data_IF_335227662019
#
_entry.id   IF_335227662019
#
_cell.length_a   1.000
_cell.length_b   1.000
_cell.length_c   1.000
_cell.angle_alpha   90.00
_cell.angle_beta   90.00
_cell.angle_gamma   90.00
#
_symmetry.space_group_name_H-M   'P 1'
#
loop_
_entity.id
_entity.type
_entity.pdbx_description
1 polymer ?
#
# COMPACT_ATOMS: atom_id res chain seq x y z
N UNK A 1 75.54 36.34 10.32
CA UNK A 1 74.95 35.76 9.85
C UNK A 1 73.44 34.94 10.25
N UNK A 2 72.55 35.21 10.78
CA UNK A 2 71.99 34.17 11.38
C UNK A 2 71.07 33.44 9.99
N UNK A 3 71.33 31.99 10.07
CA UNK A 3 70.21 31.27 9.40
C UNK A 3 68.92 30.93 10.18
N UNK A 4 67.86 31.43 9.16
CA UNK A 4 66.65 31.37 9.83
C UNK A 4 66.12 30.03 9.03
N UNK A 5 65.88 28.97 9.98
CA UNK A 5 65.38 27.55 9.90
C UNK A 5 63.70 27.58 9.59
N UNK A 6 63.86 27.49 8.45
CA UNK A 6 62.18 27.54 8.07
C UNK A 6 61.58 26.40 8.17
N UNK A 7 61.19 25.82 9.44
CA UNK A 7 60.23 24.72 9.20
C UNK A 7 59.03 24.52 8.69
N UNK A 8 58.75 23.68 8.12
CA UNK A 8 57.82 23.32 7.15
C UNK A 8 56.68 22.23 7.31
N UNK A 9 55.83 23.07 8.55
CA UNK A 9 54.48 21.86 8.96
C UNK A 9 53.90 21.41 7.85
N UNK A 10 54.29 20.10 7.01
CA UNK A 10 53.59 19.53 6.26
C UNK A 10 51.81 19.06 6.88
N UNK A 11 51.19 19.54 7.11
CA UNK A 11 50.08 19.19 7.74
C UNK A 11 49.38 18.13 6.62
N UNK A 12 49.78 16.58 7.05
CA UNK A 12 48.91 15.92 6.00
C UNK A 12 46.98 15.83 6.73
N UNK A 13 46.45 16.49 5.60
CA UNK A 13 44.88 16.65 5.99
C UNK A 13 44.67 15.00 5.13
N UNK A 14 44.71 14.17 6.22
CA UNK A 14 43.45 12.79 5.81
C UNK A 14 42.22 13.04 5.68
N UNK A 15 42.18 13.61 4.26
CA UNK A 15 40.93 14.03 3.78
C UNK A 15 39.78 12.06 4.10
N UNK A 16 39.27 11.86 4.97
CA UNK A 16 38.54 11.34 5.48
C UNK A 16 37.23 11.24 4.71
N UNK A 17 37.02 11.11 3.21
CA UNK A 17 36.23 10.83 2.44
C UNK A 17 35.01 10.05 2.96
N UNK A 18 34.30 10.70 3.75
CA UNK A 18 33.02 9.59 4.25
C UNK A 18 32.07 9.63 3.55
N UNK A 19 33.10 8.34 2.29
CA UNK A 19 31.31 7.91 1.49
C UNK A 19 30.23 7.63 1.83
N UNK A 20 29.43 8.71 1.96
CA UNK A 20 28.15 8.17 2.15
C UNK A 20 27.41 7.74 0.72
N UNK A 21 27.95 5.98 0.87
CA UNK A 21 26.95 5.44 -0.21
C UNK A 21 25.68 5.67 0.13
N UNK A 22 25.36 7.07 -0.64
CA UNK A 22 23.47 6.77 -0.36
C UNK A 22 23.09 5.37 -1.44
N UNK A 23 22.59 4.69 -0.64
CA UNK A 23 22.09 3.15 -0.81
C UNK A 23 21.03 3.88 -1.84
N UNK A 24 21.10 3.73 -3.30
CA UNK A 24 20.42 3.82 -4.20
C UNK A 24 19.51 2.90 -4.23
N UNK A 25 18.28 3.26 -3.47
CA UNK A 25 16.71 2.50 -3.55
C UNK A 25 17.04 1.43 -4.61
N UNK A 26 17.15 0.06 -4.50
CA UNK A 26 16.95 -0.74 -5.67
C UNK A 26 15.59 -0.51 -5.84
N UNK A 27 15.04 0.26 -7.17
CA UNK A 27 13.58 -0.08 -7.21
C UNK A 27 12.88 -1.17 -6.67
N UNK A 28 12.06 -1.33 -6.15
CA UNK A 28 11.14 -2.39 -6.49
C UNK A 28 11.00 -3.54 -7.34
N UNK A 29 11.85 -4.88 -7.47
CA UNK A 29 12.08 -5.79 -8.29
C UNK A 29 10.48 -6.24 -8.22
N UNK A 30 9.69 -6.38 -9.21
CA UNK A 30 8.53 -6.79 -9.41
C UNK A 30 8.64 -8.10 -10.05
N UNK A 31 9.63 -8.35 -10.43
CA UNK A 31 9.55 -9.82 -11.32
C UNK A 31 10.58 -10.39 -9.60
N UNK A 32 10.91 -10.56 -8.64
CA UNK A 32 11.11 -11.16 -7.42
C UNK A 32 10.06 -12.46 -6.97
N UNK A 33 9.81 -13.43 -7.73
CA UNK A 33 8.66 -14.48 -7.02
C UNK A 33 9.14 -14.93 -5.53
N UNK A 34 9.78 -14.90 -5.17
CA UNK A 34 10.61 -14.93 -3.80
C UNK A 34 9.83 -13.54 -2.43
N UNK A 35 9.24 -12.63 -3.16
CA UNK A 35 8.81 -11.84 -2.03
C UNK A 35 7.06 -12.35 -1.58
N UNK A 36 7.00 -11.98 -0.06
CA UNK A 36 5.65 -12.01 0.51
C UNK A 36 5.12 -10.50 0.38
N UNK A 37 3.74 -10.33 0.48
CA UNK A 37 3.38 -9.20 0.84
C UNK A 37 3.76 -8.48 1.69
N UNK A 38 4.58 -8.78 2.49
CA UNK A 38 4.67 -8.52 3.62
C UNK A 38 6.48 -7.02 3.53
N UNK A 39 6.86 -7.58 2.40
CA UNK A 39 7.93 -6.64 2.35
C UNK A 39 7.88 -5.70 1.05
N UNK A 40 7.09 -5.57 0.87
CA UNK A 40 6.11 -3.96 0.08
C UNK A 40 5.82 -3.09 1.23
N UNK A 41 5.59 -1.37 1.01
CA UNK A 41 5.53 -0.38 1.69
C UNK A 41 4.46 0.36 1.30
N UNK A 42 3.35 0.85 1.93
CA UNK A 42 2.26 1.86 1.26
C UNK A 42 2.82 3.40 1.67
N UNK A 43 2.08 4.17 1.04
CA UNK A 43 2.44 6.14 1.43
C UNK A 43 1.41 5.99 1.95
N UNK A 44 0.16 6.21 3.22
CA UNK A 44 -1.02 6.19 3.71
C UNK A 44 -0.89 7.91 3.01
N UNK A 45 -2.20 8.52 3.05
CA UNK A 45 -2.90 8.88 2.49
C UNK A 45 -2.39 10.49 3.12
N UNK A 46 -1.93 10.71 4.41
CA UNK A 46 -1.03 11.66 5.05
C UNK A 46 0.55 12.09 4.84
N UNK A 47 0.81 11.03 3.79
CA UNK A 47 2.00 11.16 3.48
C UNK A 47 3.21 10.05 4.46
N UNK A 48 2.71 9.21 5.25
CA UNK A 48 3.54 8.45 5.95
C UNK A 48 3.89 7.04 5.55
N UNK A 49 4.61 6.75 5.57
CA UNK A 49 5.29 5.72 4.80
C UNK A 49 5.02 4.24 5.91
N UNK A 50 4.82 3.21 5.61
CA UNK A 50 4.12 2.16 6.07
C UNK A 50 4.78 1.03 5.44
N UNK A 51 5.42 0.25 6.64
CA UNK A 51 5.83 -0.99 5.65
C UNK A 51 4.84 -2.22 6.21
N UNK A 52 4.07 -2.86 5.20
CA UNK A 52 3.22 -4.19 5.13
C UNK A 52 3.33 -4.74 6.30
N UNK A 53 4.75 -5.54 6.74
CA UNK A 53 4.96 -6.51 7.75
C UNK A 53 4.41 -5.80 8.91
N UNK A 54 3.84 -4.48 9.16
CA UNK A 54 3.13 -3.90 10.32
C UNK A 54 1.76 -4.98 10.66
N UNK A 55 1.02 -4.94 9.58
CA UNK A 55 -0.33 -6.27 9.38
C UNK A 55 -0.08 -7.69 9.65
N UNK A 56 1.21 -7.63 9.44
CA UNK A 56 1.80 -9.57 9.76
C UNK A 56 0.90 -10.36 11.14
N UNK A 57 0.26 -11.55 10.95
CA UNK A 57 -0.28 -11.89 11.70
C UNK A 57 -2.09 -11.56 12.06
N UNK A 58 -2.99 -10.56 11.30
CA UNK A 58 -3.90 -10.39 10.81
C UNK A 58 -4.26 -10.74 9.40
N UNK A 59 -5.51 -10.94 8.93
CA UNK A 59 -5.53 -10.86 7.65
C UNK A 59 -5.87 -9.66 6.68
N UNK A 60 -5.54 -9.85 5.65
CA UNK A 60 -5.53 -8.17 5.06
C UNK A 60 -6.50 -7.78 4.24
N UNK A 61 -7.48 -7.24 3.74
CA UNK A 61 -8.59 -6.97 3.01
C UNK A 61 -8.25 -5.75 2.14
N UNK A 62 -7.38 -5.87 0.90
CA UNK A 62 -6.96 -4.60 0.00
C UNK A 62 -8.23 -4.54 -0.76
N UNK A 63 -8.75 -3.17 -1.22
CA UNK A 63 -9.72 -2.34 -1.35
C UNK A 63 -9.73 -1.61 -2.64
N UNK A 64 -10.06 -1.57 -3.65
CA UNK A 64 -9.27 -0.15 -4.40
C UNK A 64 -10.98 0.91 -4.33
N UNK A 65 -10.92 1.91 -4.00
CA UNK A 65 -11.97 2.95 -3.50
C UNK A 65 -12.27 4.15 -4.03
N UNK A 66 -13.33 4.74 -4.56
CA UNK A 66 -13.66 5.89 -5.32
C UNK A 66 -14.74 6.79 -4.72
N UNK A 67 -14.70 8.01 -4.66
CA UNK A 67 -15.51 8.76 -4.38
C UNK A 67 -16.72 9.00 -4.86
N UNK A 68 -17.00 8.55 -6.38
CA UNK A 68 -18.11 8.91 -6.84
C UNK A 68 -18.78 8.39 -7.89
N UNK A 69 -18.43 6.73 -7.01
CA UNK A 69 -19.15 5.94 -7.46
C UNK A 69 -20.09 5.00 -7.26
N UNK A 70 -21.07 4.42 -7.95
CA UNK A 70 -22.58 3.86 -7.46
C UNK A 70 -22.02 2.65 -6.52
N UNK A 71 -21.16 2.29 -5.87
CA UNK A 71 -20.76 0.92 -4.62
C UNK A 71 -20.31 1.92 -3.71
N UNK A 72 -19.68 3.59 -3.46
CA UNK A 72 -19.35 4.47 -2.90
C UNK A 72 -19.71 4.39 -1.48
N UNK A 73 -21.17 3.62 -1.06
CA UNK A 73 -21.64 3.77 0.07
C UNK A 73 -21.30 2.25 0.83
N UNK A 74 -20.93 1.46 0.00
CA UNK A 74 -19.59 0.45 0.65
C UNK A 74 -18.77 0.76 2.15
N UNK A 75 -18.18 2.11 1.68
CA UNK A 75 -17.66 2.50 3.15
C UNK A 75 -18.09 2.17 4.01
N UNK A 76 -19.80 2.93 4.67
CA UNK A 76 -19.83 2.50 5.81
C UNK A 76 -19.69 0.93 5.91
N UNK A 77 -20.23 0.06 4.97
CA UNK A 77 -19.86 -1.58 5.19
C UNK A 77 -18.55 -1.78 5.74
N UNK A 78 -17.85 -1.55 5.30
CA UNK A 78 -16.15 -1.73 5.25
C UNK A 78 -15.66 -1.02 6.85
N UNK A 79 -16.03 0.07 7.07
CA UNK A 79 -15.71 0.72 8.61
C UNK A 79 -16.65 0.25 9.45
N UNK A 80 -17.47 -0.23 9.45
CA UNK A 80 -18.66 -1.40 10.30
C UNK A 80 -17.75 -3.01 10.23
N UNK A 81 -17.39 -3.70 9.13
CA UNK A 81 -16.33 -4.66 9.07
C UNK A 81 -14.99 -4.21 10.06
N UNK A 82 -14.33 -2.87 10.30
CA UNK A 82 -13.45 -3.03 10.25
C UNK A 82 -13.51 -2.92 12.20
N UNK A 83 -14.22 -2.27 11.97
CA UNK A 83 -14.67 -1.95 13.92
C UNK A 83 -15.13 -3.39 15.19
N UNK A 84 -15.53 -4.37 13.95
CA UNK A 84 -16.29 -5.35 14.60
C UNK A 84 -15.18 -6.39 14.59
N UNK A 85 -14.58 -6.43 13.93
CA UNK A 85 -13.32 -7.58 13.34
C UNK A 85 -11.65 -6.88 13.57
N UNK A 86 -11.32 -5.78 14.23
CA UNK A 86 -10.18 -4.95 14.12
C UNK A 86 -9.13 -5.83 14.08
N UNK A 87 -9.34 -6.71 15.36
CA UNK A 87 -8.44 -7.70 16.29
C UNK A 87 -7.65 -8.81 15.02
N UNK A 88 -8.80 -8.99 13.87
CA UNK A 88 -8.61 -10.45 13.25
C UNK A 88 -8.38 -10.04 11.61
N UNK A 89 -8.65 -8.71 11.48
CA UNK A 89 -8.63 -7.94 10.21
C UNK A 89 -7.81 -6.89 10.07
N UNK A 90 -7.50 -6.23 9.01
CA UNK A 90 -6.96 -5.08 8.53
C UNK A 90 -7.55 -4.96 7.67
N UNK A 91 -8.31 -3.51 7.03
CA UNK A 91 -8.65 -3.24 5.75
C UNK A 91 -7.76 -2.00 5.36
N UNK A 92 -7.26 -1.84 3.98
CA UNK A 92 -6.60 -0.67 3.37
C UNK A 92 -7.25 -0.77 2.15
N UNK A 93 -7.98 0.82 2.27
CA UNK A 93 -8.19 1.17 0.91
C UNK A 93 -7.30 2.10 -0.08
N UNK A 94 -7.19 1.61 -1.42
CA UNK A 94 -6.84 2.28 -2.32
C UNK A 94 -7.64 3.25 -3.43
N UNK A 95 -7.44 4.21 -3.18
CA UNK A 95 -8.33 5.52 -3.98
C UNK A 95 -7.52 5.63 -5.50
N UNK A 96 -8.49 5.35 -6.54
CA UNK A 96 -8.15 4.82 -7.82
C UNK A 96 -8.74 5.74 -8.83
N UNK A 97 -8.34 6.22 -9.65
CA UNK A 97 -9.19 6.92 -10.71
C UNK A 97 -9.01 5.98 -11.65
N UNK A 98 -9.37 5.29 -12.14
CA UNK A 98 -8.85 4.46 -13.05
C UNK A 98 -9.87 3.67 -13.76
N UNK A 99 -11.53 4.07 -13.29
CA UNK A 99 -12.40 3.00 -13.89
C UNK A 99 -13.57 4.69 -13.67
N UNK A 100 -13.68 5.44 -15.15
CA UNK A 100 -14.20 6.49 -15.48
C UNK A 100 -14.27 7.60 -14.75
N UNK A 101 -12.96 8.07 -14.24
CA UNK A 101 -12.72 9.06 -13.54
C UNK A 101 -13.55 9.18 -12.25
N UNK A 102 -13.59 8.37 -11.13
CA UNK A 102 -14.59 8.57 -10.45
C UNK A 102 -13.93 8.34 -8.97
N UNK A 103 -12.85 8.67 -8.96
CA UNK A 103 -11.89 9.35 -8.26
C UNK A 103 -11.21 10.63 -8.57
N UNK A 104 -11.65 11.70 -8.84
CA UNK A 104 -11.02 12.90 -9.19
C UNK A 104 -10.27 13.57 -8.40
N UNK A 105 -10.48 13.62 -7.01
CA UNK A 105 -10.18 14.66 -5.84
C UNK A 105 -8.86 14.03 -5.71
N UNK A 106 -7.98 15.12 -5.48
CA UNK A 106 -6.88 15.37 -4.49
C UNK A 106 -6.73 14.44 -3.11
N UNK A 107 -5.23 14.06 -2.46
CA UNK A 107 -5.53 13.36 -1.33
C UNK A 107 -6.18 14.06 -0.50
N UNK A 108 -6.21 15.11 0.03
CA UNK A 108 -6.43 15.72 1.03
C UNK A 108 -8.10 15.96 1.25
N UNK A 109 -8.37 16.26 -0.19
CA UNK A 109 -10.21 15.61 -0.11
C UNK A 109 -10.65 14.43 -0.39
N UNK A 110 -10.28 13.25 -0.94
CA UNK A 110 -10.02 12.18 -0.41
C UNK A 110 -10.14 11.72 1.08
N UNK A 111 -8.96 11.89 1.88
CA UNK A 111 -8.99 11.76 3.41
C UNK A 111 -10.18 12.75 3.83
N UNK A 112 -10.19 13.38 3.65
CA UNK A 112 -12.00 14.40 3.89
C UNK A 112 -13.16 13.72 3.71
N UNK A 113 -12.96 13.75 2.13
CA UNK A 113 -14.04 12.85 2.02
C UNK A 113 -14.71 11.51 2.98
N UNK A 114 -13.64 10.51 3.31
CA UNK A 114 -13.76 9.02 3.69
C UNK A 114 -14.06 9.32 5.11
N UNK A 115 -13.44 10.34 5.58
CA UNK A 115 -13.33 10.43 7.49
C UNK A 115 -14.73 11.06 7.63
N UNK A 116 -15.29 12.34 6.94
CA UNK A 116 -16.57 13.38 7.11
C UNK A 116 -17.77 12.71 6.74
N UNK A 117 -17.50 11.85 5.90
CA UNK A 117 -19.06 11.04 5.11
C UNK A 117 -19.68 9.70 5.73
N UNK A 118 -18.10 8.99 6.18
CA UNK A 118 -18.21 7.86 6.30
C UNK A 118 -17.25 7.29 7.87
N UNK A 119 -16.74 8.36 8.53
CA UNK A 119 -16.07 8.04 9.86
C UNK A 119 -14.92 7.53 9.17
N UNK A 120 -14.39 6.73 8.07
CA UNK A 120 -13.03 5.98 8.23
C UNK A 120 -11.92 6.22 8.71
N UNK A 121 -11.65 4.94 9.71
CA UNK A 121 -10.89 4.93 10.30
C UNK A 121 -9.59 3.76 9.76
N UNK A 122 -9.87 2.70 9.17
CA UNK A 122 -8.90 2.35 8.43
C UNK A 122 -8.07 2.88 7.55
N UNK A 123 -6.69 2.70 7.28
CA UNK A 123 -5.89 2.67 6.85
C UNK A 123 -6.54 3.25 5.36
N UNK A 124 -6.18 4.13 4.55
CA UNK A 124 -5.97 5.08 3.51
C UNK A 124 -5.11 5.16 2.87
N UNK A 125 -4.37 4.83 1.69
CA UNK A 125 -3.78 5.33 0.97
C UNK A 125 -3.28 6.37 -0.08
N UNK A 126 -2.76 6.85 -0.33
CA UNK A 126 -2.39 7.71 -1.50
C UNK A 126 -2.91 6.97 -2.59
N UNK A 127 -3.38 8.01 -3.45
CA UNK A 127 -4.74 8.17 -4.78
C UNK A 127 -3.27 7.16 -5.60
N UNK A 128 -3.78 5.90 -6.40
CA UNK A 128 -2.83 5.12 -7.49
C UNK A 128 -3.65 4.80 -8.42
N UNK A 129 -2.86 3.85 -8.81
CA UNK A 129 -3.12 2.98 -10.11
C UNK A 129 -3.01 1.97 -9.85
N UNK A 130 -4.99 0.96 -9.97
CA UNK A 130 -4.67 -0.06 -9.65
C UNK A 130 -4.76 -1.21 -10.78
N UNK A 131 -5.56 -1.01 -12.04
CA UNK A 131 -4.88 -1.28 -13.17
C UNK A 131 -3.88 -1.96 -13.59
N UNK A 132 -4.02 -3.38 -14.33
CA UNK A 132 -2.82 -3.86 -14.99
C UNK A 132 -2.12 -2.66 -16.34
N UNK A 133 -1.07 -2.05 -15.78
CA UNK A 133 -0.34 -0.92 -16.44
C UNK A 133 1.13 -0.81 -16.20
N UNK A 134 2.09 -0.39 -16.84
CA UNK A 134 3.10 0.29 -16.33
C UNK A 134 3.06 0.97 -15.05
N UNK A 135 2.35 1.85 -14.45
CA UNK A 135 2.37 2.51 -13.50
C UNK A 135 1.53 2.02 -12.21
N UNK A 136 1.49 0.41 -12.44
CA UNK A 136 0.26 -0.51 -11.30
C UNK A 136 0.65 -0.14 -9.99
N UNK A 137 0.22 0.20 -9.04
CA UNK A 137 0.70 0.08 -7.66
C UNK A 137 1.88 -1.35 -7.03
N UNK A 138 2.36 -1.43 -6.82
CA UNK A 138 2.97 -2.90 -6.50
C UNK A 138 2.43 -4.00 -5.48
N UNK A 139 1.63 -3.45 -4.82
CA UNK A 139 0.56 -4.37 -3.90
C UNK A 139 -0.12 -4.86 -5.10
N UNK A 140 -0.88 -4.13 -5.79
CA UNK A 140 -1.60 -4.12 -6.90
C UNK A 140 -1.30 -5.13 -8.33
N UNK A 141 0.47 -5.11 -7.99
CA UNK A 141 0.50 -5.94 -9.34
C UNK A 141 0.80 -7.07 -8.41
N UNK A 142 1.44 -7.44 -6.93
CA UNK A 142 1.64 -8.95 -6.78
C UNK A 142 0.04 -9.15 -6.13
N UNK A 143 -1.20 -8.77 -5.96
CA UNK A 143 -2.87 -9.07 -6.09
C UNK A 143 -3.06 -9.57 -7.38
N UNK A 144 -2.54 -9.24 -8.45
CA UNK A 144 -3.19 -9.37 -9.98
C UNK A 144 -2.11 -10.44 -10.81
N UNK A 145 -1.06 -10.90 -10.25
CA UNK A 145 0.14 -11.90 -10.99
C UNK A 145 0.23 -13.21 -9.90
N UNK A 146 -0.37 -14.15 -10.82
CA UNK A 146 -0.32 -15.58 -10.44
C UNK A 146 0.99 -15.87 -10.14
N UNK A 147 2.42 -15.35 -10.73
CA UNK A 147 3.67 -15.82 -10.54
C UNK A 147 4.22 -14.91 -9.51
N UNK A 148 3.54 -13.96 -8.66
CA UNK A 148 3.36 -12.92 -7.39
C UNK A 148 2.81 -13.92 -6.24
N UNK A 149 1.58 -13.97 -6.64
CA UNK A 149 0.75 -14.43 -5.45
C UNK A 149 0.48 -16.06 -5.31
N UNK A 150 0.61 -16.65 -6.54
CA UNK A 150 0.77 -18.21 -5.99
C UNK A 150 -0.34 -18.95 -7.21
N UNK A 151 -1.78 -17.95 -7.50
CA UNK A 151 -2.89 -17.93 -8.03
C UNK A 151 -3.80 -17.45 -9.05
N UNK A 152 -3.62 -16.24 -8.58
CA UNK A 152 -4.84 -15.31 -9.39
C UNK A 152 -3.91 -13.90 -10.18
N UNK A 153 -4.73 -14.05 -11.23
CA UNK A 153 -4.59 -13.03 -12.89
C UNK A 153 -5.24 -11.91 -12.56
N UNK A 154 -6.67 -11.98 -11.99
CA UNK A 154 -7.52 -10.70 -12.31
C UNK A 154 -7.12 -9.63 -11.75
N UNK A 155 -6.68 -8.14 -12.04
CA UNK A 155 -6.87 -7.15 -11.46
C UNK A 155 -8.65 -6.79 -11.32
N UNK A 156 -8.37 -6.16 -10.72
CA UNK A 156 -9.68 -5.10 -10.28
C UNK A 156 -10.31 -4.81 -11.65
N UNK A 157 -12.08 -5.46 -12.16
CA UNK A 157 -12.69 -4.93 -12.81
C UNK A 157 -13.62 -3.95 -12.66
N UNK A 158 -13.75 -3.61 -11.47
CA UNK A 158 -14.50 -2.14 -10.80
C UNK A 158 -13.97 -1.81 -10.26
N UNK A 159 -14.32 -0.64 -9.07
CA UNK A 159 -14.16 0.26 -8.02
C UNK A 159 -14.95 -1.05 -6.97
N UNK A 160 -14.02 -0.61 -5.51
CA UNK A 160 -14.57 -1.58 -4.72
C UNK A 160 -14.53 -3.25 -4.81
N UNK A 161 -13.40 -3.37 -5.74
CA UNK A 161 -13.36 -4.96 -5.84
C UNK A 161 -12.16 -5.29 -4.53
N UNK A 162 -12.27 -6.36 -4.22
CA UNK A 162 -11.60 -6.73 -2.91
C UNK A 162 -10.55 -7.45 -3.30
N UNK A 163 -9.59 -7.87 -2.47
CA UNK A 163 -8.50 -8.85 -2.43
C UNK A 163 -8.35 -9.17 -0.86
N UNK A 164 -8.68 -10.52 -0.22
CA UNK A 164 -8.32 -11.44 1.03
C UNK A 164 -6.79 -11.88 1.23
N UNK A 165 -6.07 -11.67 1.86
CA UNK A 165 -4.86 -12.14 2.13
C UNK A 165 -5.44 -12.60 4.07
N UNK A 166 -4.30 -14.08 4.40
CA UNK A 166 -4.34 -14.42 5.66
C UNK A 166 -3.69 -14.11 6.04
N UNK A 167 -2.92 -14.38 7.53
CA UNK A 167 -2.65 -14.33 8.24
C UNK A 167 -0.86 -14.35 8.18
N UNK A 168 -0.67 -15.23 6.96
CA UNK A 168 0.45 -15.57 6.17
C UNK A 168 0.97 -14.83 5.54
N UNK A 169 0.09 -13.78 4.21
CA UNK A 169 0.56 -13.34 3.71
C UNK A 169 0.12 -14.05 2.32
N UNK A 170 -0.88 -15.04 2.40
CA UNK A 170 -0.87 -15.48 1.51
C UNK A 170 -2.78 -14.46 0.79
N UNK A 171 -2.48 -14.86 -0.40
CA UNK A 171 -3.79 -14.21 -1.45
C UNK A 171 -4.47 -15.55 -1.20
N UNK A 172 -6.15 -15.72 -0.21
CA UNK A 172 -6.41 -16.68 -0.20
C UNK A 172 -8.48 -16.38 -0.85
N UNK A 173 -8.83 -15.18 -1.10
CA UNK A 173 -9.89 -15.15 -2.10
C UNK A 173 -9.70 -13.50 -2.62
N UNK A 174 -11.11 -13.54 -3.90
CA UNK A 174 -11.53 -12.60 -4.54
C UNK A 174 -12.59 -11.87 -4.70
N UNK A 175 -13.13 -10.53 -4.35
CA UNK A 175 -14.31 -10.12 -4.05
C UNK A 175 -14.67 -9.43 -5.09
N UNK A 176 -15.80 -9.87 -5.88
CA UNK A 176 -16.06 -9.00 -7.07
C UNK A 176 -16.84 -7.57 -6.39
N UNK A 177 -16.84 -6.43 -6.72
CA UNK A 177 -17.46 -5.27 -6.15
C UNK A 177 -18.88 -5.33 -5.83
N UNK A 178 -19.75 -6.36 -6.46
CA UNK A 178 -20.99 -6.21 -5.68
C UNK A 178 -20.99 -7.06 -4.56
N UNK A 179 -20.36 -7.93 -3.93
CA UNK A 179 -20.29 -8.39 -2.64
C UNK A 179 -19.87 -7.24 -1.52
N UNK A 180 -20.60 -7.35 -0.76
CA UNK A 180 -20.58 -6.12 0.24
C UNK A 180 -19.95 -6.47 1.31
N UNK A 181 -19.17 -5.66 2.18
CA UNK A 181 -18.16 -5.83 3.11
C UNK A 181 -18.56 -6.64 4.35
N UNK A 182 -20.48 -6.78 4.59
CA UNK A 182 -20.80 -7.42 5.42
C UNK A 182 -21.57 -8.81 4.88
N UNK A 183 -21.29 -9.12 3.79
CA UNK A 183 -21.75 -10.19 3.21
C UNK A 183 -21.06 -11.27 3.81
N UNK A 184 -22.25 -12.83 3.74
CA UNK A 184 -21.26 -13.96 4.14
C UNK A 184 -20.15 -14.30 3.68
N UNK A 185 -19.90 -14.07 3.04
CA UNK A 185 -18.95 -14.12 1.99
C UNK A 185 -17.69 -14.32 2.43
N UNK A 186 -17.36 -12.51 2.82
CA UNK A 186 -16.36 -12.39 3.54
C UNK A 186 -16.23 -12.44 5.21
N UNK A 187 -17.57 -12.56 5.98
CA UNK A 187 -17.85 -12.45 7.26
C UNK A 187 -16.88 -13.53 8.07
N UNK A 188 -18.07 -14.62 7.42
CA UNK A 188 -17.31 -16.19 7.52
C UNK A 188 -15.83 -16.84 7.54
N UNK A 189 -15.15 -15.82 6.98
CA UNK A 189 -13.75 -16.35 6.67
C UNK A 189 -13.02 -15.28 7.66
N UNK A 190 -13.68 -14.45 8.76
CA UNK A 190 -13.26 -13.69 9.75
C UNK A 190 -13.66 -14.83 11.05
N UNK A 191 -14.19 -15.35 10.68
CA UNK A 191 -14.82 -16.53 11.81
C UNK A 191 -13.53 -17.45 12.78
#
# INVERSE_FOLDING_TARGET
MKYVMIILIIVLFSSFAFAFFGKKDKGLDLTDKSKSIYDYSINLIDGKKELMEKYKGKKILFVNVASKCGYTPQYQGLQELYERYNEKIEIIGFPANDFLWQEPAKNDEIKSFCSVNYGVTFPIIEKTVVKKNKDQHPIYTWLSHSDLNGWNDLAPGWNFYKYLVDENGKLIEIFPSKIKPLDSEIVDLLK
#
